data_IF_875074720869
#
_entry.id   IF_875074720869
#
_cell.length_a   1.000
_cell.length_b   1.000
_cell.length_c   1.000
_cell.angle_alpha   90.00
_cell.angle_beta   90.00
_cell.angle_gamma   90.00
#
_symmetry.space_group_name_H-M   'P 1'
#
loop_
_entity.id
_entity.type
_entity.pdbx_description
1 polymer ?
#
# COMPACT_ATOMS: atom_id res chain seq x y z
N UNK A 1 41.42 -17.75 -48.37
CA UNK A 1 39.67 -17.61 -48.49
C UNK A 1 39.06 -17.82 -47.59
N UNK A 2 38.89 -16.64 -46.24
CA UNK A 2 38.32 -17.01 -45.04
C UNK A 2 36.98 -15.61 -45.32
N UNK A 3 35.57 -16.71 -45.16
CA UNK A 3 34.47 -16.05 -45.20
C UNK A 3 34.34 -15.69 -44.35
N UNK A 4 33.93 -14.22 -43.95
CA UNK A 4 33.48 -13.66 -42.46
C UNK A 4 32.61 -13.77 -42.72
N UNK A 5 31.49 -14.28 -41.70
CA UNK A 5 29.95 -14.54 -41.19
C UNK A 5 29.51 -13.03 -40.94
N UNK A 6 29.06 -12.40 -41.36
CA UNK A 6 28.42 -11.39 -40.99
C UNK A 6 27.08 -11.55 -40.14
N UNK A 7 27.17 -11.56 -38.89
CA UNK A 7 26.24 -11.63 -37.57
C UNK A 7 25.43 -10.48 -37.59
N UNK A 8 24.17 -10.25 -38.24
CA UNK A 8 23.55 -9.60 -38.35
C UNK A 8 22.67 -9.47 -36.54
N UNK A 9 23.44 -8.29 -36.16
CA UNK A 9 22.77 -7.69 -34.68
C UNK A 9 21.05 -7.32 -35.12
N UNK A 10 20.33 -8.14 -34.80
CA UNK A 10 18.97 -8.12 -34.48
C UNK A 10 18.42 -6.79 -33.64
N UNK A 11 18.41 -5.75 -34.20
CA UNK A 11 17.54 -4.46 -33.76
C UNK A 11 16.52 -4.81 -32.25
N UNK A 12 16.67 -4.50 -31.24
CA UNK A 12 15.46 -4.46 -30.10
C UNK A 12 14.87 -3.40 -29.64
N UNK A 13 15.06 -2.14 -30.37
CA UNK A 13 15.46 -1.20 -29.81
C UNK A 13 14.18 0.13 -29.84
N UNK A 14 13.27 -0.28 -31.18
CA UNK A 14 11.97 0.33 -30.57
C UNK A 14 10.67 -0.12 -30.03
N UNK A 15 10.64 -1.18 -29.44
CA UNK A 15 9.69 -1.30 -28.58
C UNK A 15 10.10 -0.89 -27.26
N UNK A 16 11.33 -1.32 -26.40
CA UNK A 16 11.75 -0.79 -25.09
C UNK A 16 11.63 0.78 -25.08
N UNK A 17 12.03 1.53 -26.29
CA UNK A 17 11.51 3.07 -25.71
C UNK A 17 10.38 3.54 -25.92
N UNK A 18 9.29 2.68 -26.90
CA UNK A 18 7.84 2.77 -26.57
C UNK A 18 7.36 2.59 -25.37
N UNK A 19 7.27 1.29 -24.77
CA UNK A 19 7.30 0.71 -23.61
C UNK A 19 7.89 2.19 -22.07
N UNK A 20 8.67 2.19 -22.37
CA UNK A 20 9.64 3.56 -21.14
C UNK A 20 8.24 4.62 -21.35
N UNK A 21 8.08 4.94 -22.97
CA UNK A 21 7.65 6.38 -22.85
C UNK A 21 5.93 5.74 -22.35
N UNK A 22 5.43 5.12 -22.78
CA UNK A 22 4.17 4.78 -22.47
C UNK A 22 4.57 4.71 -20.62
N UNK A 23 5.02 3.83 -19.73
CA UNK A 23 4.84 3.88 -18.59
C UNK A 23 5.65 5.17 -17.68
N UNK A 24 6.12 6.15 -18.20
CA UNK A 24 6.89 7.56 -18.21
C UNK A 24 5.66 8.19 -17.97
N UNK A 25 4.60 8.24 -19.11
CA UNK A 25 3.35 9.00 -19.08
C UNK A 25 2.48 8.43 -17.80
N UNK A 26 2.17 7.01 -17.76
CA UNK A 26 1.47 6.11 -16.97
C UNK A 26 1.62 7.09 -15.54
N UNK A 27 3.21 6.73 -15.49
CA UNK A 27 3.32 7.41 -13.60
C UNK A 27 3.16 9.13 -13.66
N UNK A 28 3.42 10.25 -14.67
CA UNK A 28 2.87 11.01 -14.83
C UNK A 28 1.31 11.62 -14.31
N UNK A 29 0.70 10.26 -14.87
CA UNK A 29 -0.55 10.34 -14.62
C UNK A 29 -1.19 10.41 -13.49
N UNK A 30 -0.59 8.98 -12.95
CA UNK A 30 -0.68 8.28 -11.62
C UNK A 30 -0.07 9.70 -10.61
N UNK A 31 1.07 10.25 -10.87
CA UNK A 31 1.72 10.76 -9.41
C UNK A 31 0.44 12.06 -9.62
N UNK A 32 0.11 12.46 -10.50
CA UNK A 32 -1.36 13.82 -10.83
C UNK A 32 -2.06 13.68 -10.33
N UNK A 33 -2.94 11.91 -10.26
CA UNK A 33 -4.20 11.59 -9.44
C UNK A 33 -3.93 11.45 -8.04
N UNK A 34 -2.15 11.73 -7.23
CA UNK A 34 -2.24 11.34 -6.15
C UNK A 34 -2.28 12.53 -5.36
N UNK A 35 -1.61 14.01 -6.44
CA UNK A 35 -1.88 15.49 -6.24
C UNK A 35 -3.70 15.81 -5.41
N UNK A 36 -4.50 15.51 -6.79
CA UNK A 36 -5.85 15.84 -6.96
C UNK A 36 -6.49 15.08 -5.56
N UNK A 37 -6.25 13.49 -5.26
CA UNK A 37 -6.98 13.00 -4.15
C UNK A 37 -6.52 13.01 -2.92
N UNK A 38 -5.07 13.40 -2.83
CA UNK A 38 -4.50 13.03 -1.40
C UNK A 38 -4.50 15.00 -1.27
N UNK A 39 -5.03 15.76 -1.92
CA UNK A 39 -4.81 17.41 -1.41
C UNK A 39 -5.75 17.51 0.17
N UNK A 40 -5.15 18.38 0.32
CA UNK A 40 -5.61 18.95 1.39
C UNK A 40 -6.99 19.13 1.81
N UNK A 41 -7.65 19.92 0.79
CA UNK A 41 -8.99 20.63 0.62
C UNK A 41 -9.47 19.31 -0.39
N UNK A 42 -10.00 18.44 -0.12
CA UNK A 42 -10.30 17.14 -1.23
C UNK A 42 -11.71 17.37 -1.90
N UNK A 43 -11.23 17.53 -3.19
CA UNK A 43 -12.40 18.14 -4.45
C UNK A 43 -12.58 17.15 -5.51
N UNK A 44 -13.36 16.07 -5.22
CA UNK A 44 -13.29 14.95 -5.92
C UNK A 44 -13.75 14.95 -6.99
N UNK A 45 -14.66 16.31 -6.98
CA UNK A 45 -15.29 16.53 -8.42
C UNK A 45 -14.24 17.00 -9.25
N UNK A 46 -12.93 17.43 -8.76
CA UNK A 46 -12.03 18.46 -9.26
C UNK A 46 -11.05 16.60 -9.92
N UNK A 47 -11.40 15.61 -9.80
CA UNK A 47 -10.89 14.67 -10.25
C UNK A 47 -11.69 14.00 -11.53
N UNK A 48 -11.14 14.68 -12.66
CA UNK A 48 -12.05 14.59 -13.67
C UNK A 48 -11.21 14.37 -15.01
N UNK A 49 -11.20 13.13 -16.01
CA UNK A 49 -9.97 12.92 -17.06
C UNK A 49 -9.31 14.50 -17.80
N UNK A 50 -10.17 15.31 -18.18
CA UNK A 50 -9.79 16.72 -18.39
C UNK A 50 -8.72 17.43 -17.41
N UNK A 51 -9.16 17.34 -15.79
CA UNK A 51 -8.09 17.86 -14.56
C UNK A 51 -7.21 16.83 -14.67
N UNK A 52 -6.96 15.73 -14.73
CA UNK A 52 -5.84 14.62 -14.67
C UNK A 52 -4.87 15.09 -15.93
N UNK A 53 -5.38 14.83 -16.60
CA UNK A 53 -4.66 15.58 -17.88
C UNK A 53 -3.78 16.89 -18.03
N UNK A 54 -4.90 17.87 -17.58
CA UNK A 54 -4.19 19.11 -17.51
C UNK A 54 -2.82 19.36 -16.34
N UNK A 55 -3.14 18.32 -15.16
CA UNK A 55 -1.98 18.40 -14.16
C UNK A 55 -0.50 17.82 -14.78
N UNK A 56 -1.10 16.54 -15.58
CA UNK A 56 0.14 16.09 -15.91
C UNK A 56 0.49 16.48 -17.09
N UNK A 57 0.13 17.55 -17.49
CA UNK A 57 0.31 18.24 -19.04
C UNK A 57 0.34 17.00 -20.32
N UNK A 58 -0.48 16.51 -20.36
CA UNK A 58 -0.15 15.04 -20.95
C UNK A 58 -2.04 15.68 -22.11
N UNK A 59 -1.72 15.20 -23.07
CA UNK A 59 -3.60 14.97 -23.81
C UNK A 59 -4.56 13.73 -23.39
N UNK A 60 -5.41 13.76 -23.76
CA UNK A 60 -6.45 13.24 -23.24
C UNK A 60 -6.63 11.74 -24.05
N UNK A 61 -5.82 11.53 -25.19
CA UNK A 61 -5.34 10.17 -25.82
C UNK A 61 -4.53 9.32 -24.81
N UNK A 62 -3.31 10.18 -24.45
CA UNK A 62 -2.46 9.42 -23.79
C UNK A 62 -3.39 8.58 -21.98
N UNK A 63 -4.33 9.13 -21.61
CA UNK A 63 -5.07 8.73 -20.40
C UNK A 63 -5.85 7.31 -21.09
N UNK A 64 -6.29 7.66 -21.97
CA UNK A 64 -6.92 6.23 -22.48
C UNK A 64 -6.16 5.41 -23.02
N UNK A 65 -5.05 5.46 -23.44
CA UNK A 65 -3.83 4.59 -24.00
C UNK A 65 -3.55 3.57 -22.34
N UNK A 66 -4.01 4.43 -21.24
CA UNK A 66 -3.09 3.69 -20.00
C UNK A 66 -4.68 3.40 -19.01
N UNK A 67 -5.71 3.91 -18.87
CA UNK A 67 -6.79 3.76 -18.12
C UNK A 67 -8.36 3.55 -18.99
N UNK A 68 -9.26 2.87 -18.77
CA UNK A 68 -10.25 3.02 -19.46
C UNK A 68 -11.29 3.93 -19.28
N UNK A 69 -11.69 4.00 -17.71
CA UNK A 69 -12.03 4.97 -17.64
C UNK A 69 -11.80 6.19 -16.16
N UNK A 70 -12.30 6.87 -15.43
CA UNK A 70 -12.11 7.68 -14.25
C UNK A 70 -11.58 6.63 -13.41
N UNK A 71 -12.61 5.33 -12.81
CA UNK A 71 -12.79 4.99 -11.77
C UNK A 71 -11.26 3.79 -12.05
N UNK A 72 -11.23 3.16 -12.68
CA UNK A 72 -9.84 2.83 -13.09
C UNK A 72 -8.75 3.24 -12.81
N UNK A 73 -8.85 4.21 -13.29
CA UNK A 73 -7.89 5.76 -12.79
C UNK A 73 -7.49 5.83 -11.26
N UNK A 74 -8.41 6.23 -10.72
CA UNK A 74 -8.75 6.41 -9.11
C UNK A 74 -8.69 4.94 -8.43
N UNK A 75 -8.70 3.57 -9.08
CA UNK A 75 -8.24 2.32 -8.55
C UNK A 75 -6.13 2.08 -8.70
N UNK A 76 -6.34 2.16 -9.79
CA UNK A 76 -4.82 2.71 -10.03
C UNK A 76 -3.98 3.57 -9.54
N UNK A 77 -4.36 4.36 -9.15
CA UNK A 77 -3.45 5.13 -8.21
C UNK A 77 -3.36 4.96 -6.94
N UNK A 78 -4.64 4.07 -5.88
CA UNK A 78 -4.42 3.76 -4.67
C UNK A 78 -3.69 2.65 -4.75
N UNK A 79 -4.19 1.67 -5.76
CA UNK A 79 -2.99 0.30 -6.05
C UNK A 79 -1.57 0.75 -6.14
N UNK A 80 -1.49 1.84 -6.70
CA UNK A 80 0.12 2.17 -7.01
C UNK A 80 1.11 2.45 -5.96
N UNK A 81 0.09 3.55 -4.62
CA UNK A 81 0.39 4.24 -3.41
C UNK A 81 0.48 2.77 -2.61
N UNK A 82 -0.23 1.96 -2.80
CA UNK A 82 -0.41 0.43 -1.36
C UNK A 82 1.32 -0.22 -2.22
N UNK A 83 1.53 -0.13 -3.44
CA UNK A 83 2.61 -1.19 -3.74
C UNK A 83 3.74 -0.33 -3.55
N UNK A 84 3.76 1.56 -3.84
CA UNK A 84 4.95 1.64 -2.84
C UNK A 84 4.95 1.24 -1.51
N UNK A 85 4.47 1.57 -0.89
CA UNK A 85 4.42 1.80 0.80
C UNK A 85 4.24 0.52 0.89
N UNK A 86 4.56 -0.80 0.16
CA UNK A 86 4.61 -2.34 0.87
C UNK A 86 5.81 -2.62 0.22
N UNK A 87 6.39 -2.02 -0.70
CA UNK A 87 7.64 -1.97 -1.31
C UNK A 87 9.30 -1.60 -0.36
N UNK A 88 8.44 -0.67 -0.08
CA UNK A 88 9.26 0.16 1.31
C UNK A 88 8.94 -0.15 2.14
N UNK A 89 8.07 -0.77 2.62
CA UNK A 89 8.14 -1.47 4.14
C UNK A 89 8.56 -2.69 4.11
N UNK A 90 8.92 -3.74 2.71
CA UNK A 90 9.27 -4.70 2.85
C UNK A 90 10.62 -4.43 3.15
N UNK A 91 11.53 -3.76 2.17
CA UNK A 91 12.82 -3.64 2.03
C UNK A 91 13.20 -3.02 3.58
N UNK A 92 12.56 -1.76 4.36
CA UNK A 92 12.86 -1.64 5.82
C UNK A 92 13.03 -2.60 6.53
N UNK A 93 11.77 -3.93 6.74
CA UNK A 93 11.68 -4.92 7.94
C UNK A 93 13.18 -6.04 7.10
N UNK A 94 13.13 -5.96 6.07
CA UNK A 94 14.06 -7.27 5.57
C UNK A 94 15.96 -6.55 5.90
N UNK A 95 15.69 -4.88 6.34
CA UNK A 95 16.68 -4.44 6.74
C UNK A 95 17.27 -4.70 7.95
N UNK A 96 16.75 -5.17 9.21
CA UNK A 96 16.31 -5.44 10.80
C UNK A 96 16.55 -6.60 10.92
N UNK A 97 17.33 -6.89 12.45
CA UNK A 97 16.52 -8.09 12.61
C UNK A 97 15.30 -8.45 13.46
N UNK A 98 15.26 -9.47 13.25
CA UNK A 98 13.76 -10.44 14.14
C UNK A 98 13.27 -9.58 14.93
N UNK A 99 13.12 -8.88 15.84
CA UNK A 99 13.46 -8.48 16.76
C UNK A 99 12.59 -7.18 16.96
N UNK A 100 13.04 -6.33 16.04
CA UNK A 100 13.00 -5.48 15.00
C UNK A 100 12.12 -4.70 14.22
N UNK A 101 11.71 -6.13 13.11
CA UNK A 101 10.98 -5.92 12.55
C UNK A 101 9.26 -5.19 12.68
N UNK A 102 8.98 -5.40 14.01
CA UNK A 102 7.41 -4.56 13.79
C UNK A 102 7.60 -2.87 13.83
N UNK A 103 8.53 -2.76 14.67
CA UNK A 103 8.85 -1.51 14.70
C UNK A 103 9.31 -0.41 13.40
N UNK A 104 10.30 -1.40 12.94
CA UNK A 104 10.61 -0.80 11.21
C UNK A 104 9.61 -0.84 10.47
N UNK A 105 8.52 -1.60 10.36
CA UNK A 105 7.07 -1.39 9.94
C UNK A 105 6.56 -0.53 10.10
N UNK A 106 6.47 0.12 11.48
CA UNK A 106 5.74 0.67 11.80
C UNK A 106 6.39 2.54 11.55
N UNK A 107 8.04 2.44 11.08
CA UNK A 107 8.55 3.42 11.62
C UNK A 107 8.65 3.85 9.76
N UNK A 108 8.40 2.93 9.03
CA UNK A 108 8.78 3.26 7.37
C UNK A 108 7.05 3.55 7.25
N UNK A 109 5.72 3.17 7.54
CA UNK A 109 4.58 3.55 7.34
C UNK A 109 4.51 4.80 7.76
N UNK A 110 4.67 4.87 9.34
CA UNK A 110 4.30 6.64 10.05
C UNK A 110 5.59 7.70 8.98
N UNK A 111 6.78 7.47 8.84
CA UNK A 111 7.80 8.33 8.46
C UNK A 111 7.20 8.54 6.42
N UNK A 112 6.57 7.84 6.33
CA UNK A 112 6.20 7.66 4.53
C UNK A 112 4.82 8.78 4.41
N UNK A 113 3.97 8.82 5.71
CA UNK A 113 2.90 9.58 5.81
C UNK A 113 3.49 10.91 6.25
N UNK A 114 4.34 11.25 6.87
CA UNK A 114 4.95 12.66 7.23
C UNK A 114 5.92 13.26 6.14
N UNK A 115 6.48 12.35 5.53
CA UNK A 115 7.44 12.76 4.03
C UNK A 115 6.36 13.41 3.15
N UNK A 116 5.20 12.39 3.09
CA UNK A 116 4.56 12.61 2.07
C UNK A 116 3.02 12.78 2.82
N UNK A 117 2.03 13.54 3.38
CA UNK A 117 0.64 13.97 3.96
C UNK A 117 -0.48 13.32 2.72
N UNK A 118 -0.35 13.49 1.49
CA UNK A 118 -0.88 13.00 0.59
C UNK A 118 -0.93 11.55 0.46
N UNK A 119 0.17 10.57 0.68
CA UNK A 119 -0.41 9.05 1.19
C UNK A 119 -1.14 8.85 2.08
N UNK A 120 -1.17 9.61 2.96
CA UNK A 120 -1.90 9.37 4.68
C UNK A 120 -3.42 9.69 4.45
N UNK A 121 -3.66 10.81 3.63
CA UNK A 121 -5.01 11.20 3.23
C UNK A 121 -5.73 10.03 2.38
N UNK A 122 -4.86 9.65 1.56
CA UNK A 122 -5.59 8.94 0.07
C UNK A 122 -5.72 7.60 1.04
N UNK A 123 -4.92 6.51 1.81
CA UNK A 123 -4.79 5.64 2.45
C UNK A 123 -5.95 5.10 3.62
N UNK A 124 -5.68 6.36 4.55
CA UNK A 124 -5.95 6.00 5.69
C UNK A 124 -7.22 7.09 6.28
N UNK A 125 -7.01 8.80 5.88
CA UNK A 125 -8.87 9.54 5.59
C UNK A 125 -10.11 8.91 5.55
N UNK A 126 -10.70 9.23 5.98
CA UNK A 126 -12.36 8.22 5.96
C UNK A 126 -12.74 9.88 5.49
N UNK A 127 -12.22 11.27 5.37
CA UNK A 127 -12.79 12.15 4.55
C UNK A 127 -12.93 12.20 3.00
N UNK A 128 -12.15 11.26 2.81
CA UNK A 128 -12.67 10.72 1.30
C UNK A 128 -13.11 9.55 1.13
N UNK A 129 -14.40 9.89 1.08
CA UNK A 129 -15.39 8.92 0.31
C UNK A 129 -15.80 8.42 -0.64
N UNK A 130 -14.76 8.52 -1.60
CA UNK A 130 -15.23 8.05 -2.91
C UNK A 130 -15.50 7.18 -2.92
N UNK A 131 -16.42 5.98 -3.54
CA UNK A 131 -16.46 4.54 -3.65
C UNK A 131 -15.75 3.55 -3.95
N UNK A 132 -14.81 4.24 -5.14
CA UNK A 132 -13.28 3.47 -5.69
C UNK A 132 -12.68 3.10 -4.62
N UNK A 133 -12.51 4.51 -3.77
CA UNK A 133 -11.23 4.72 -2.71
C UNK A 133 -11.69 3.76 -1.40
N UNK A 134 -12.75 3.74 -1.10
CA UNK A 134 -13.91 2.73 -0.20
C UNK A 134 -13.47 1.58 -0.62
N UNK A 135 -13.77 0.77 -1.37
CA UNK A 135 -13.77 -0.29 -1.63
C UNK A 135 -11.98 -0.85 -1.62
N UNK A 136 -11.32 -0.13 -2.71
CA UNK A 136 -9.77 -0.17 -2.44
C UNK A 136 -9.55 -0.40 -1.06
N UNK A 137 -9.67 0.50 -0.54
CA UNK A 137 -9.31 0.31 1.27
C UNK A 137 -9.69 -0.90 1.77
N UNK A 138 -11.19 -0.83 1.84
CA UNK A 138 -11.30 -2.16 2.04
C UNK A 138 -10.67 -3.77 1.63
N UNK A 139 -10.64 -4.01 0.25
CA UNK A 139 -9.56 -4.57 -0.49
C UNK A 139 -8.31 -4.91 0.52
N UNK A 140 -7.54 -3.98 0.27
CA UNK A 140 -5.99 -3.58 0.70
C UNK A 140 -6.17 -4.37 2.29
N UNK A 141 -7.36 -3.50 2.90
CA UNK A 141 -7.00 -4.26 4.07
C UNK A 141 -7.04 -5.95 4.47
N UNK A 142 -8.76 -6.52 3.88
CA UNK A 142 -8.39 -7.65 3.69
C UNK A 142 -7.22 -8.71 3.36
N UNK A 143 -5.99 -8.05 2.12
CA UNK A 143 -5.04 -8.82 1.55
C UNK A 143 -4.28 -8.75 2.70
N UNK A 144 -3.88 -7.46 3.44
CA UNK A 144 -2.53 -7.12 4.33
C UNK A 144 -3.12 -8.02 5.68
N UNK A 145 -4.60 -8.73 5.89
CA UNK A 145 -4.96 -9.39 6.63
C UNK A 145 -4.78 -10.57 6.59
N UNK A 146 -5.01 -11.19 5.47
CA UNK A 146 -4.51 -12.65 4.99
C UNK A 146 -3.28 -12.62 5.13
N UNK A 147 -1.64 -11.55 4.54
CA UNK A 147 -0.68 -11.52 4.61
C UNK A 147 0.03 -11.80 6.00
N UNK A 148 -0.50 -10.84 6.68
CA UNK A 148 -0.07 -10.79 8.71
C UNK A 148 -0.52 -11.87 9.34
N UNK A 149 -1.96 -12.97 8.72
CA UNK A 149 -2.24 -14.41 9.58
C UNK A 149 -1.32 -15.27 8.59
N UNK A 150 -0.52 -14.81 7.94
CA UNK A 150 0.02 -16.14 7.14
C UNK A 150 1.40 -16.13 8.01
N UNK A 151 2.11 -14.81 7.81
CA UNK A 151 3.43 -14.66 8.17
C UNK A 151 3.22 -14.90 9.84
N UNK A 152 2.28 -14.40 10.74
CA UNK A 152 2.04 -15.14 12.24
C UNK A 152 2.03 -16.59 12.62
N UNK A 153 1.22 -17.00 11.24
CA UNK A 153 0.94 -18.54 11.15
C UNK A 153 2.43 -19.48 11.11
N UNK A 154 3.01 -19.00 10.36
CA UNK A 154 4.32 -19.29 9.68
C UNK A 154 5.67 -19.31 10.92
N UNK A 155 5.64 -18.17 11.60
CA UNK A 155 6.56 -17.76 12.74
C UNK A 155 6.31 -18.67 13.83
N UNK A 156 4.98 -18.62 14.37
CA UNK A 156 4.73 -19.64 15.53
C UNK A 156 4.53 -21.06 14.85
N UNK A 157 4.82 -21.83 14.06
CA UNK A 157 4.85 -22.83 13.20
C UNK A 157 3.11 -23.25 13.57
N UNK A 158 2.20 -22.46 13.56
CA UNK A 158 1.04 -23.20 13.90
C UNK A 158 0.03 -22.81 12.75
N UNK A 159 -0.44 -24.15 12.47
CA UNK A 159 -1.68 -23.91 11.11
C UNK A 159 -2.47 -22.96 11.68
N UNK A 160 -3.26 -22.29 9.82
CA UNK A 160 -3.80 -21.32 9.53
C UNK A 160 -5.26 -21.62 10.38
N UNK A 161 -5.61 -20.98 10.92
CA UNK A 161 -6.88 -20.77 12.23
C UNK A 161 -7.50 -19.52 12.50
N UNK A 162 -8.71 -19.40 12.65
CA UNK A 162 -9.68 -18.68 12.77
C UNK A 162 -8.86 -17.73 13.58
N UNK A 163 -8.61 -17.46 14.72
CA UNK A 163 -8.05 -17.07 15.80
C UNK A 163 -7.09 -16.17 15.01
N UNK A 164 -5.93 -17.08 14.31
CA UNK A 164 -4.79 -16.13 13.87
C UNK A 164 -6.12 -14.99 12.50
N UNK A 165 -7.03 -15.31 11.69
CA UNK A 165 -7.45 -14.58 11.12
C UNK A 165 -7.76 -13.60 11.55
N UNK A 166 -8.71 -13.79 12.89
CA UNK A 166 -9.61 -12.73 13.64
C UNK A 166 -8.39 -11.49 14.26
N UNK A 167 -7.19 -12.15 14.93
CA UNK A 167 -6.17 -11.73 15.11
C UNK A 167 -5.47 -10.39 14.01
N UNK A 168 -5.61 -11.20 12.82
CA UNK A 168 -4.54 -10.60 11.73
C UNK A 168 -5.53 -9.60 10.89
N UNK A 169 -7.05 -9.87 11.14
CA UNK A 169 -8.08 -8.26 11.09
C UNK A 169 -8.22 -7.39 11.90
N UNK A 170 -7.42 -7.62 13.39
CA UNK A 170 -8.04 -6.96 14.58
C UNK A 170 -6.51 -6.38 14.37
N UNK A 171 -5.82 -6.76 14.25
CA UNK A 171 -4.77 -5.59 14.07
C UNK A 171 -4.48 -5.16 12.67
N UNK A 172 -4.36 -5.03 11.60
CA UNK A 172 -4.68 -4.25 10.23
C UNK A 172 -5.95 -2.94 10.87
N UNK A 173 -6.94 -3.93 11.21
CA UNK A 173 -7.99 -2.34 11.37
C UNK A 173 -7.81 -1.43 12.44
N UNK A 174 -6.64 -2.08 13.68
CA UNK A 174 -6.55 -1.70 14.24
C UNK A 174 -5.29 -0.14 14.50
N UNK A 175 -4.77 -0.59 13.34
CA UNK A 175 -3.52 0.41 12.85
C UNK A 175 -4.23 1.15 11.96
N UNK A 176 -4.86 0.80 11.44
CA UNK A 176 -5.29 1.77 10.07
C UNK A 176 -6.24 2.66 10.82
N UNK A 177 -6.76 2.25 11.79
CA UNK A 177 -7.78 3.10 12.22
C UNK A 177 -7.19 4.16 13.31
N UNK A 178 -5.99 3.57 14.43
CA UNK A 178 -5.04 4.78 15.09
C UNK A 178 -4.32 5.69 13.96
N UNK A 179 -3.45 5.01 12.91
CA UNK A 179 -3.22 6.17 12.17
C UNK A 179 -4.38 7.37 11.45
N UNK A 180 -5.36 6.79 11.29
CA UNK A 180 -6.83 7.76 10.98
C UNK A 180 -6.63 8.96 11.35
N UNK A 181 -7.09 7.96 13.05
CA UNK A 181 -7.37 8.89 14.35
C UNK A 181 -5.76 10.31 14.71
N UNK A 182 -4.93 9.40 14.33
CA UNK A 182 -3.85 10.21 14.21
C UNK A 182 -3.82 11.62 13.55
N UNK A 183 -3.73 11.48 12.03
CA UNK A 183 -4.09 12.06 10.92
C UNK A 183 -5.46 13.42 10.86
N UNK A 184 -6.55 12.99 11.98
CA UNK A 184 -7.48 13.46 11.71
C UNK A 184 -6.98 14.37 13.33
N UNK A 185 -6.01 14.49 13.92
CA UNK A 185 -5.82 15.39 14.98
C UNK A 185 -6.63 14.45 16.64
N UNK A 186 -6.59 13.57 16.31
CA UNK A 186 -7.85 12.45 17.60
C UNK A 186 -6.92 12.36 18.69
N UNK A 187 -5.64 11.72 17.74
CA UNK A 187 -4.70 10.92 18.95
C UNK A 187 -3.34 12.18 18.60
N UNK A 188 -2.79 12.53 20.02
CA UNK A 188 -1.60 13.52 20.05
C UNK A 188 -0.62 12.91 20.40
N UNK A 189 0.04 12.23 19.38
CA UNK A 189 1.21 11.98 19.58
C UNK A 189 2.23 11.81 19.21
N UNK A 190 3.36 12.31 18.84
CA UNK A 190 4.62 12.65 18.07
C UNK A 190 4.73 11.57 17.22
N UNK A 191 4.68 11.85 15.70
CA UNK A 191 5.40 10.46 15.08
C UNK A 191 6.15 9.29 15.85
N UNK A 192 7.38 9.49 16.21
CA UNK A 192 8.02 8.54 17.17
C UNK A 192 7.71 7.39 17.99
N UNK A 193 6.86 8.49 19.03
CA UNK A 193 5.71 7.97 19.48
C UNK A 193 4.60 7.26 19.44
N UNK A 194 3.80 7.97 18.21
CA UNK A 194 3.26 6.65 17.60
C UNK A 194 3.72 5.51 16.75
N UNK A 195 5.21 5.30 16.76
CA UNK A 195 5.64 3.80 16.31
C UNK A 195 5.90 3.48 17.20
N UNK A 196 6.49 4.06 18.52
CA UNK A 196 6.48 3.11 19.60
C UNK A 196 5.85 2.29 20.26
N UNK A 197 4.13 3.13 20.25
CA UNK A 197 3.55 2.92 20.89
C UNK A 197 2.11 1.81 20.20
N UNK A 198 2.44 1.72 18.69
CA UNK A 198 2.26 0.51 17.53
C UNK A 198 3.00 -0.70 17.65
N UNK A 199 4.27 -0.17 17.74
CA UNK A 199 5.16 -1.47 17.62
C UNK A 199 5.06 -2.41 19.42
N UNK A 200 4.74 -1.57 20.09
CA UNK A 200 4.37 -2.35 21.84
C UNK A 200 3.48 -3.09 21.63
N UNK A 201 2.47 -2.62 20.90
CA UNK A 201 0.69 -2.96 20.89
C UNK A 201 1.24 -4.34 19.97
N UNK A 202 1.82 -4.07 18.88
CA UNK A 202 1.78 -5.16 18.19
C UNK A 202 2.82 -6.69 18.89
N UNK A 203 3.42 -6.25 19.17
CA UNK A 203 4.67 -7.33 19.77
C UNK A 203 3.58 -8.06 21.51
N UNK A 204 3.00 -7.17 21.81
CA UNK A 204 1.76 -7.63 22.96
C UNK A 204 1.18 -8.76 22.03
N UNK A 205 0.42 -8.79 20.73
CA UNK A 205 -0.13 -9.18 20.20
C UNK A 205 0.37 -10.77 19.78
N UNK A 206 1.79 -10.31 19.71
CA UNK A 206 2.67 -11.78 18.83
C UNK A 206 2.65 -12.85 19.77
N UNK A 207 2.08 -12.93 21.07
CA UNK A 207 2.31 -14.30 22.00
C UNK A 207 1.54 -15.11 21.29
N UNK A 208 2.42 -16.33 21.51
CA UNK A 208 2.04 -17.49 21.03
C UNK A 208 0.57 -18.14 21.49
N UNK A 209 0.05 -18.04 22.78
CA UNK A 209 -0.57 -18.75 23.33
C UNK A 209 -2.19 -17.75 23.34
N UNK A 210 -2.33 -16.60 22.62
CA UNK A 210 -3.51 -16.16 21.54
C UNK A 210 -3.97 -16.53 20.48
N UNK A 211 -3.04 -17.82 20.31
CA UNK A 211 -3.53 -18.37 18.80
C UNK A 211 -3.65 -20.15 18.73
N UNK A 212 -3.05 -20.74 19.59
CA UNK A 212 -3.25 -22.31 20.14
C UNK A 212 -4.77 -22.63 20.25
N UNK A 213 -5.59 -23.52 19.64
CA UNK A 213 -6.66 -23.81 19.82
C UNK A 213 -6.75 -24.71 20.96
N UNK A 214 -7.46 -24.23 22.25
CA UNK A 214 -7.70 -24.93 23.47
C UNK A 214 -8.46 -26.30 22.91
N UNK A 215 -7.60 -27.35 22.61
CA UNK A 215 -8.14 -28.32 22.79
C UNK A 215 -8.80 -29.01 23.82
N UNK A 216 -10.34 -28.51 23.19
CA UNK A 216 -11.22 -28.54 24.53
C UNK A 216 -11.50 -29.87 24.68
N UNK A 217 -11.21 -30.36 25.68
CA UNK A 217 -12.34 -31.06 26.76
C UNK A 217 -13.10 -31.92 25.78
N UNK A 218 -13.07 -32.93 25.20
CA UNK A 218 -14.00 -34.29 24.67
C UNK A 218 -13.71 -35.19 25.61
N UNK A 219 -14.37 -34.88 27.00
CA UNK A 219 -14.61 -36.07 27.68
C UNK A 219 -15.31 -35.14 28.69
N UNK A 220 -16.85 -35.40 28.50
CA UNK A 220 -17.79 -35.16 29.83
C UNK A 220 -18.98 -35.57 28.96
#
# INVERSE_FOLDING_TARGET
>A
MVCMSDTSRARPYRGVEAAERLATRRNRLLATGLDLLGAERQNISAVTVRGVCRGANLAARYFYESFADKDEFVAAVFDWVIAELATTTQAAVAAVPAAEQTRACMANIVRTITDDPRVGRLVFSTQLADPVIVRKRAESSALFAMLSGQHVGHALQVPANERINAAAHFVVGGVGQTISAWLAGDVHLEPDQLVDQLAALLDELAEPNLYRLNETRADA
#
